data_IF_484950587826
#
_entry.id   IF_484950587826
#
_cell.length_a   1.000
_cell.length_b   1.000
_cell.length_c   1.000
_cell.angle_alpha   90.00
_cell.angle_beta   90.00
_cell.angle_gamma   90.00
#
_symmetry.space_group_name_H-M   'P 1'
#
loop_
_entity.id
_entity.type
_entity.pdbx_description
1 polymer ?
#
# COMPACT_ATOMS: atom_id res chain seq x y z
N UNK A 1 20.47 18.60 33.75
CA UNK A 1 21.49 18.68 32.51
C UNK A 1 21.18 17.39 32.17
N UNK A 2 20.38 16.89 31.47
CA UNK A 2 19.60 15.79 30.65
C UNK A 2 20.43 15.29 29.23
N UNK A 3 21.06 14.57 29.51
CA UNK A 3 22.16 13.94 28.02
C UNK A 3 21.00 13.22 27.32
N UNK A 4 20.94 13.96 26.34
CA UNK A 4 19.88 13.39 24.94
C UNK A 4 20.52 11.84 25.06
N UNK A 5 20.13 10.66 24.90
CA UNK A 5 20.59 9.48 25.05
C UNK A 5 19.49 9.41 23.12
N UNK A 6 21.05 9.17 21.57
CA UNK A 6 20.80 8.97 20.71
C UNK A 6 20.36 7.33 21.04
N UNK A 7 19.24 7.16 20.57
CA UNK A 7 18.53 5.48 19.76
C UNK A 7 19.30 5.61 18.97
N UNK A 8 20.81 4.55 18.86
CA UNK A 8 21.10 4.46 17.50
C UNK A 8 20.35 3.08 17.44
N UNK A 9 19.61 3.04 15.85
CA UNK A 9 19.24 1.85 15.48
C UNK A 9 20.44 0.90 15.20
N UNK A 10 20.37 -0.07 15.69
CA UNK A 10 21.69 -1.21 15.50
C UNK A 10 20.82 -2.20 14.23
N UNK A 11 21.16 -2.22 13.45
CA UNK A 11 20.89 -3.21 11.99
C UNK A 11 21.28 -4.39 12.46
N UNK A 12 21.51 -5.10 13.46
CA UNK A 12 21.61 -7.03 13.51
C UNK A 12 21.17 -7.14 11.72
N UNK A 13 22.03 -7.33 11.02
CA UNK A 13 21.73 -8.23 9.95
C UNK A 13 21.80 -9.98 10.75
N UNK A 14 20.87 -10.26 10.88
CA UNK A 14 21.05 -11.53 10.90
C UNK A 14 20.47 -11.96 9.22
N UNK A 15 22.08 -12.78 8.86
CA UNK A 15 22.05 -13.52 7.77
C UNK A 15 21.40 -14.48 7.65
N UNK A 16 19.47 -14.17 7.35
CA UNK A 16 18.99 -15.92 7.29
C UNK A 16 19.25 -15.98 5.43
N UNK A 17 19.95 -17.37 5.34
CA UNK A 17 19.57 -17.63 4.18
C UNK A 17 18.25 -17.89 3.73
N UNK A 18 17.48 -16.72 2.71
CA UNK A 18 16.56 -17.20 2.12
C UNK A 18 17.39 -17.60 0.38
N UNK A 19 16.86 -18.73 0.46
CA UNK A 19 16.64 -18.97 -0.62
C UNK A 19 16.22 -18.02 -2.07
N UNK A 20 17.24 -17.31 -2.67
CA UNK A 20 16.87 -15.99 -3.56
C UNK A 20 16.49 -17.00 -4.48
N UNK A 21 15.08 -16.93 -4.71
CA UNK A 21 14.59 -17.03 -5.80
C UNK A 21 14.79 -16.89 -7.32
N UNK A 22 15.46 -18.04 -7.77
CA UNK A 22 15.98 -16.99 -9.14
C UNK A 22 15.44 -16.38 -9.82
N UNK A 23 15.43 -15.57 -10.60
CA UNK A 23 14.74 -14.51 -11.13
C UNK A 23 14.02 -15.15 -12.52
N UNK A 24 14.51 -16.53 -13.28
CA UNK A 24 13.89 -17.30 -14.12
C UNK A 24 12.40 -17.47 -13.51
N UNK A 25 12.51 -18.22 -12.06
CA UNK A 25 11.25 -18.25 -11.66
C UNK A 25 9.99 -17.75 -10.71
N UNK A 26 10.35 -16.78 -10.93
CA UNK A 26 9.34 -15.34 -10.09
C UNK A 26 8.19 -16.13 -11.46
N UNK A 27 6.53 -15.57 -10.59
CA UNK A 27 5.96 -15.85 -11.79
C UNK A 27 5.46 -14.17 -12.18
N UNK A 28 5.40 -14.06 -13.90
CA UNK A 28 4.96 -12.80 -14.54
C UNK A 28 3.82 -13.24 -15.19
N UNK A 29 2.74 -12.36 -14.47
CA UNK A 29 1.40 -12.29 -14.91
C UNK A 29 1.05 -11.11 -16.10
N UNK A 30 0.38 -11.74 -17.28
CA UNK A 30 0.46 -10.47 -18.51
C UNK A 30 -0.95 -10.77 -18.60
N UNK A 31 -1.43 -10.32 -19.24
CA UNK A 31 -2.82 -9.74 -20.04
C UNK A 31 -3.47 -11.22 -20.07
N UNK A 32 -2.74 -11.79 -21.31
CA UNK A 32 -2.97 -12.33 -22.60
C UNK A 32 -2.63 -13.89 -21.89
N UNK A 33 -1.82 -14.27 -20.70
CA UNK A 33 -1.14 -15.18 -19.97
C UNK A 33 -2.50 -16.16 -19.19
N UNK A 34 -2.11 -17.67 -19.87
CA UNK A 34 -2.52 -18.48 -19.10
C UNK A 34 -2.08 -18.85 -17.45
N UNK A 35 -1.23 -18.02 -17.07
CA UNK A 35 -0.77 -18.13 -16.00
C UNK A 35 -1.54 -16.59 -14.84
N UNK A 36 -3.00 -17.03 -14.27
CA UNK A 36 -3.66 -16.11 -13.67
C UNK A 36 -3.82 -16.86 -12.39
N UNK A 37 -2.85 -16.92 -11.45
CA UNK A 37 -3.37 -17.91 -10.65
C UNK A 37 -3.54 -16.54 -9.33
N UNK A 38 -4.69 -16.75 -8.45
CA UNK A 38 -4.32 -16.20 -7.14
C UNK A 38 -3.65 -16.46 -5.89
N UNK A 39 -2.54 -17.50 -5.94
CA UNK A 39 -1.30 -18.42 -5.20
C UNK A 39 -0.20 -17.36 -5.45
N UNK A 40 -0.43 -16.53 -6.59
CA UNK A 40 0.94 -15.51 -7.22
C UNK A 40 0.35 -14.18 -7.16
N UNK A 41 -0.46 -13.84 -6.30
CA UNK A 41 -1.20 -12.63 -6.31
C UNK A 41 0.22 -11.66 -5.24
N UNK A 42 0.50 -12.39 -4.52
CA UNK A 42 1.99 -11.80 -3.80
C UNK A 42 2.93 -11.90 -4.67
N UNK A 43 3.67 -10.60 -4.64
CA UNK A 43 5.16 -11.13 -5.38
C UNK A 43 6.48 -11.71 -4.83
N UNK A 44 6.90 -12.52 -5.06
CA UNK A 44 7.99 -13.05 -4.65
C UNK A 44 9.53 -12.05 -4.21
N UNK A 45 9.30 -10.78 -3.52
CA UNK A 45 10.17 -9.79 -3.79
C UNK A 45 11.12 -10.20 -2.42
N UNK A 46 12.28 -9.85 -2.76
CA UNK A 46 13.45 -9.81 -1.66
C UNK A 46 13.40 -8.90 -0.89
N UNK A 47 13.01 -7.77 -0.59
CA UNK A 47 13.15 -6.59 -0.40
C UNK A 47 11.52 -5.58 0.17
N UNK A 48 10.53 -6.62 0.06
CA UNK A 48 9.20 -5.95 0.38
C UNK A 48 8.63 -7.28 0.47
N UNK A 49 7.46 -7.11 1.69
CA UNK A 49 6.71 -7.47 2.03
C UNK A 49 5.57 -7.95 1.77
N UNK A 50 4.67 -6.52 1.13
CA UNK A 50 3.50 -6.17 0.63
C UNK A 50 3.25 -6.04 -0.82
N UNK A 51 4.02 -6.36 -1.31
CA UNK A 51 4.11 -6.25 -3.21
C UNK A 51 3.37 -7.30 -3.74
N UNK A 52 1.94 -6.83 -4.39
CA UNK A 52 0.64 -7.86 -5.08
C UNK A 52 0.29 -6.87 -6.05
N UNK A 53 0.04 -7.76 -7.26
CA UNK A 53 -1.16 -7.24 -7.80
C UNK A 53 -2.64 -7.51 -7.88
N UNK A 54 -3.15 -6.61 -8.36
CA UNK A 54 -4.80 -6.03 -8.71
C UNK A 54 -5.60 -6.85 -9.64
N UNK A 55 -4.57 -7.47 -10.42
CA UNK A 55 -5.37 -8.07 -11.64
C UNK A 55 -6.59 -9.36 -11.01
N UNK A 56 -6.97 -10.31 -11.90
CA UNK A 56 -8.07 -10.55 -11.89
C UNK A 56 -9.84 -10.62 -10.70
N UNK A 57 -9.70 -9.78 -10.19
CA UNK A 57 -10.70 -9.34 -9.61
C UNK A 57 -12.13 -8.94 -10.96
N UNK A 58 -12.81 -9.51 -9.73
CA UNK A 58 -14.32 -9.93 -10.99
C UNK A 58 -14.84 -7.99 -11.02
N UNK A 59 -15.70 -7.52 -11.52
CA UNK A 59 -16.28 -6.35 -12.03
C UNK A 59 -17.84 -6.96 -11.62
N UNK A 60 -19.01 -6.16 -10.95
CA UNK A 60 -20.31 -6.39 -11.28
C UNK A 60 -21.26 -6.80 -12.67
N UNK A 61 -20.35 -5.88 -13.12
CA UNK A 61 -21.09 -5.80 -15.00
C UNK A 61 -20.47 -7.48 -15.42
N UNK A 62 -19.78 -8.47 -14.56
CA UNK A 62 -19.00 -9.62 -15.58
C UNK A 62 -17.49 -9.40 -16.15
N UNK A 63 -17.04 -8.42 -16.21
CA UNK A 63 -15.68 -8.44 -16.76
C UNK A 63 -14.62 -8.74 -15.56
N UNK A 64 -13.22 -8.92 -15.92
CA UNK A 64 -12.15 -9.09 -14.99
C UNK A 64 -11.07 -8.17 -15.04
N UNK A 65 -10.41 -7.93 -13.92
CA UNK A 65 -9.63 -6.76 -13.72
C UNK A 65 -8.14 -7.14 -14.71
N UNK A 66 -7.33 -6.76 -15.79
CA UNK A 66 -6.31 -7.30 -16.39
C UNK A 66 -5.58 -7.86 -15.49
N UNK A 67 -4.58 -8.85 -15.81
CA UNK A 67 -3.37 -8.83 -14.86
C UNK A 67 -2.30 -8.33 -15.77
N UNK A 68 -1.21 -8.43 -14.77
CA UNK A 68 -0.07 -7.68 -15.26
C UNK A 68 -0.47 -5.81 -15.39
N UNK A 69 -0.86 -5.53 -14.80
CA UNK A 69 -1.51 -4.20 -15.18
C UNK A 69 -1.23 -2.91 -14.04
N UNK A 70 -1.92 -3.52 -12.57
CA UNK A 70 -2.00 -2.81 -11.31
C UNK A 70 -1.49 -3.25 -10.42
N UNK A 71 -0.27 -2.93 -9.74
CA UNK A 71 0.36 -3.56 -8.23
C UNK A 71 0.40 -2.02 -7.33
N UNK A 72 0.61 -2.64 -6.09
CA UNK A 72 0.61 -1.98 -4.97
C UNK A 72 1.71 -2.76 -4.52
N UNK A 73 2.51 -2.07 -3.54
CA UNK A 73 3.46 -2.05 -2.61
C UNK A 73 3.49 -1.56 -1.39
N UNK A 74 4.75 -1.72 -0.35
CA UNK A 74 5.20 -0.92 0.36
C UNK A 74 6.76 -0.37 -0.46
N UNK A 75 7.10 0.62 0.86
CA UNK A 75 8.37 1.27 0.32
C UNK A 75 9.58 0.55 -0.81
N UNK A 76 10.03 0.65 -1.30
CA UNK A 76 10.89 0.07 -2.34
C UNK A 76 12.71 0.11 -2.15
N UNK A 77 12.74 1.01 -0.71
CA UNK A 77 14.15 1.21 -0.27
C UNK A 77 15.18 0.07 0.03
N UNK A 78 14.59 -1.59 0.37
CA UNK A 78 14.96 -2.23 0.65
C UNK A 78 15.29 -3.53 -0.78
N UNK A 79 14.63 -2.99 -1.59
CA UNK A 79 14.78 -3.80 -2.94
C UNK A 79 16.03 -4.51 -3.72
N UNK A 80 16.19 -5.77 -3.77
CA UNK A 80 17.43 -6.29 -3.97
C UNK A 80 17.57 -6.05 -6.21
N UNK A 81 18.90 -6.27 -6.51
CA UNK A 81 18.95 -6.15 -7.73
C UNK A 81 18.12 -7.23 -8.28
N UNK A 82 17.72 -8.16 -8.09
CA UNK A 82 17.15 -9.24 -8.35
C UNK A 82 15.06 -8.66 -8.55
N UNK A 83 15.36 -8.05 -7.56
CA UNK A 83 13.93 -7.21 -7.51
C UNK A 83 13.63 -6.12 -8.60
N UNK A 84 14.72 -5.61 -8.62
CA UNK A 84 14.62 -4.25 -9.63
C UNK A 84 14.54 -5.06 -11.36
N UNK A 85 15.30 -6.10 -11.45
CA UNK A 85 14.83 -6.69 -12.49
C UNK A 85 13.91 -7.45 -12.88
N UNK A 86 13.26 -7.79 -11.47
CA UNK A 86 11.67 -8.44 -11.75
C UNK A 86 10.78 -7.18 -12.10
N UNK A 87 10.77 -6.05 -11.50
CA UNK A 87 10.21 -5.07 -11.58
C UNK A 87 10.01 -4.73 -13.25
N UNK A 88 10.99 -4.56 -14.06
CA UNK A 88 11.71 -4.65 -15.48
C UNK A 88 10.79 -5.25 -16.04
N UNK A 89 11.11 -6.72 -15.68
CA UNK A 89 10.28 -7.85 -16.79
C UNK A 89 9.20 -8.17 -16.53
N UNK A 90 8.32 -7.10 -15.47
CA UNK A 90 6.70 -7.08 -15.34
C UNK A 90 6.50 -6.13 -16.04
N UNK A 91 7.17 -5.10 -16.61
CA UNK A 91 6.83 -4.28 -17.80
C UNK A 91 6.41 -3.09 -17.15
N UNK A 92 6.52 -2.56 -15.54
CA UNK A 92 6.31 -1.37 -15.23
C UNK A 92 6.64 -0.41 -15.84
N UNK A 93 6.08 0.86 -15.99
CA UNK A 93 6.38 1.91 -16.74
C UNK A 93 6.34 3.13 -15.75
N UNK A 94 5.87 2.70 -14.64
CA UNK A 94 5.40 4.28 -13.34
C UNK A 94 5.40 3.49 -12.25
N UNK A 95 6.34 4.48 -11.14
CA UNK A 95 5.91 3.88 -9.58
C UNK A 95 5.55 5.32 -9.20
N UNK A 96 4.60 5.66 -8.50
CA UNK A 96 3.87 6.34 -7.91
C UNK A 96 3.97 6.35 -6.44
N UNK A 97 4.59 7.23 -5.96
CA UNK A 97 4.72 7.53 -4.19
C UNK A 97 3.95 8.33 -3.49
N UNK A 98 3.41 7.90 -2.50
CA UNK A 98 2.58 8.37 -1.69
C UNK A 98 3.08 8.96 -0.35
N UNK A 99 4.46 8.67 0.08
CA UNK A 99 5.40 8.58 0.77
C UNK A 99 5.70 10.32 1.16
N UNK A 100 5.25 11.01 2.32
CA UNK A 100 6.31 12.42 2.64
C UNK A 100 7.44 12.53 2.01
N UNK A 101 8.01 13.90 2.18
CA UNK A 101 9.61 14.17 1.72
C UNK A 101 10.36 13.62 3.05
N UNK A 102 9.98 13.57 4.36
CA UNK A 102 10.59 13.25 5.28
C UNK A 102 10.87 11.65 5.32
N UNK A 103 9.69 10.64 4.96
CA UNK A 103 9.71 9.56 5.02
C UNK A 103 10.52 9.16 3.30
N UNK A 104 10.64 9.98 2.47
CA UNK A 104 11.71 9.57 1.31
C UNK A 104 13.41 9.65 1.62
N UNK A 105 13.51 11.10 2.70
CA UNK A 105 14.89 11.04 2.89
C UNK A 105 15.38 9.83 4.05
N UNK A 106 14.60 9.94 4.52
CA UNK A 106 15.04 8.45 5.71
C UNK A 106 15.11 7.41 4.45
N UNK A 107 14.35 6.78 4.00
CA UNK A 107 14.32 5.59 3.80
C UNK A 107 14.12 5.93 2.29
N UNK A 108 15.17 6.63 0.69
CA UNK A 108 15.18 6.69 -0.13
C UNK A 108 15.08 5.50 -1.20
N UNK A 109 13.74 5.29 -2.32
CA UNK A 109 13.35 4.45 -3.16
C UNK A 109 14.59 3.67 -3.92
N UNK A 110 15.17 2.63 -4.42
CA UNK A 110 15.47 2.27 -5.37
C UNK A 110 14.80 2.13 -6.65
N UNK A 111 14.70 3.31 -7.69
CA UNK A 111 13.93 3.40 -8.82
C UNK A 111 14.54 2.09 -9.91
N UNK A 112 14.18 0.83 -10.15
CA UNK A 112 14.85 0.17 -11.56
C UNK A 112 15.09 1.50 -12.82
N UNK A 113 16.12 1.63 -13.63
CA UNK A 113 16.53 2.32 -14.66
C UNK A 113 15.25 2.25 -15.40
N UNK A 114 14.59 3.10 -16.09
CA UNK A 114 13.76 3.36 -17.29
C UNK A 114 12.19 2.77 -16.67
N UNK A 115 11.92 3.44 -15.43
CA UNK A 115 11.04 3.32 -14.73
C UNK A 115 10.41 4.94 -14.57
N UNK A 116 9.35 5.40 -14.73
CA UNK A 116 8.96 6.77 -14.53
C UNK A 116 8.70 6.83 -13.22
N UNK A 117 9.03 7.67 -12.21
CA UNK A 117 8.62 8.10 -10.75
C UNK A 117 8.19 9.24 -10.48
N UNK A 118 6.96 9.36 -10.16
CA UNK A 118 6.04 10.27 -9.34
C UNK A 118 5.76 10.29 -8.29
N UNK A 119 5.88 11.11 -7.67
CA UNK A 119 5.65 11.83 -6.21
C UNK A 119 4.09 12.56 -6.25
N UNK A 120 3.19 11.91 -5.12
CA UNK A 120 2.10 12.62 -4.75
C UNK A 120 1.66 12.15 -3.59
N UNK A 121 2.37 13.57 -2.39
CA UNK A 121 2.65 13.22 -1.22
C UNK A 121 1.40 13.11 -0.16
N UNK A 122 1.07 12.34 0.53
CA UNK A 122 0.24 12.13 1.53
C UNK A 122 1.16 12.58 2.80
N UNK A 123 0.74 13.43 4.04
CA UNK A 123 1.62 13.57 5.02
C UNK A 123 0.97 13.02 6.35
N UNK A 124 0.30 11.70 6.73
CA UNK A 124 -0.12 11.18 7.97
C UNK A 124 1.05 10.96 8.84
N UNK A 125 2.22 11.44 8.61
CA UNK A 125 3.67 10.71 9.40
C UNK A 125 3.76 11.43 10.91
N UNK A 126 3.72 12.56 10.72
CA UNK A 126 4.14 13.26 11.75
C UNK A 126 3.37 12.83 13.53
N UNK A 127 1.94 12.06 13.14
CA UNK A 127 1.50 11.84 13.94
C UNK A 127 1.89 10.42 13.94
N UNK A 128 1.84 9.24 13.33
CA UNK A 128 2.35 8.07 13.37
C UNK A 128 3.64 7.80 14.11
N UNK A 129 4.47 8.67 13.66
CA UNK A 129 5.57 8.20 15.03
C UNK A 129 5.70 8.72 16.58
N UNK A 130 4.79 10.07 16.62
CA UNK A 130 4.63 10.44 18.10
C UNK A 130 3.01 9.16 18.49
N UNK A 131 2.90 8.46 17.60
CA UNK A 131 1.78 7.83 18.17
C UNK A 131 2.64 6.13 18.80
N UNK A 132 3.18 5.55 18.02
CA UNK A 132 4.16 4.81 18.46
C UNK A 132 5.29 4.65 19.63
N UNK A 133 5.71 6.08 19.68
CA UNK A 133 6.30 6.63 20.88
C UNK A 133 5.51 6.77 22.31
N UNK A 134 4.26 6.97 21.82
CA UNK A 134 3.63 7.06 22.99
C UNK A 134 2.96 5.82 23.59
N UNK A 135 2.66 4.92 22.44
CA UNK A 135 2.62 3.40 22.77
C UNK A 135 3.46 3.16 23.58
N UNK A 136 4.72 3.23 23.07
CA UNK A 136 5.74 2.39 24.22
C UNK A 136 6.09 3.03 25.51
N UNK A 137 5.36 4.00 25.69
CA UNK A 137 4.97 4.85 27.06
C UNK A 137 3.95 4.61 27.83
N UNK A 138 3.19 3.35 27.27
CA UNK A 138 2.32 2.74 27.72
C UNK A 138 0.59 3.83 27.85
N UNK A 139 0.44 3.91 26.39
CA UNK A 139 -0.44 4.47 25.79
C UNK A 139 -1.53 3.23 25.19
N UNK A 140 -2.47 3.14 25.39
CA UNK A 140 -3.92 2.16 24.67
C UNK A 140 -4.21 1.94 23.39
N UNK A 141 -4.22 0.71 22.79
CA UNK A 141 -4.49 0.40 21.68
C UNK A 141 -5.99 1.12 21.03
N UNK A 142 -6.74 1.54 21.68
CA UNK A 142 -7.87 3.02 21.38
C UNK A 142 -7.23 4.33 21.20
N UNK A 143 -6.22 4.62 21.33
CA UNK A 143 -5.88 5.97 20.47
C UNK A 143 -4.81 5.55 19.32
N UNK A 144 -4.57 4.42 18.91
CA UNK A 144 -4.09 3.83 18.03
C UNK A 144 -5.12 4.03 17.46
N UNK A 145 -6.33 2.78 17.52
CA UNK A 145 -7.56 2.57 16.64
C UNK A 145 -7.69 4.48 15.85
N UNK A 146 -8.30 4.94 16.53
CA UNK A 146 -8.77 6.39 16.81
C UNK A 146 -7.51 7.27 15.44
N UNK A 147 -6.53 7.14 15.55
CA UNK A 147 -5.58 8.21 15.14
C UNK A 147 -5.84 6.98 13.43
N UNK A 148 -6.01 6.23 13.06
CA UNK A 148 -5.99 5.33 11.55
C UNK A 148 -7.19 5.55 11.40
N UNK A 149 -8.36 5.36 12.22
CA UNK A 149 -9.73 6.09 11.58
C UNK A 149 -9.64 7.12 11.20
N UNK A 150 -9.41 8.54 11.94
CA UNK A 150 -9.35 9.83 11.52
C UNK A 150 -8.59 9.64 10.04
N UNK A 151 -7.22 9.00 10.21
CA UNK A 151 -6.56 8.96 8.79
C UNK A 151 -7.16 8.72 7.95
N UNK A 152 -7.95 7.91 7.52
CA UNK A 152 -9.13 7.25 6.50
C UNK A 152 -10.38 8.61 6.35
N UNK A 153 -10.60 9.11 7.48
CA UNK A 153 -11.14 10.38 7.13
C UNK A 153 -10.60 11.20 6.12
N UNK A 154 -9.29 11.71 6.34
CA UNK A 154 -8.48 12.59 5.85
C UNK A 154 -7.98 12.07 4.20
N UNK A 155 -8.00 10.81 3.95
CA UNK A 155 -8.13 10.35 2.45
C UNK A 155 -9.44 10.47 1.92
N UNK A 156 -10.53 11.06 2.08
CA UNK A 156 -11.58 11.35 1.58
C UNK A 156 -11.78 12.63 1.71
N UNK A 157 -11.73 13.65 2.96
CA UNK A 157 -11.68 15.41 3.05
C UNK A 157 -10.37 16.22 2.68
N UNK A 158 -9.27 15.31 2.83
CA UNK A 158 -8.54 16.20 2.81
C UNK A 158 -7.34 16.06 1.35
N UNK A 159 -7.17 14.98 1.12
CA UNK A 159 -5.90 14.58 -0.05
C UNK A 159 -7.38 13.71 -1.09
N UNK A 160 -8.60 14.21 -1.46
CA UNK A 160 -9.34 13.63 -2.51
C UNK A 160 -8.42 13.92 -3.67
N UNK A 161 -7.98 15.46 -3.58
CA UNK A 161 -7.59 15.94 -5.02
C UNK A 161 -5.91 15.14 -5.73
N UNK A 162 -5.45 14.56 -4.65
CA UNK A 162 -4.43 14.02 -4.36
C UNK A 162 -4.23 12.43 -5.42
N UNK A 163 -5.81 11.69 -4.61
CA UNK A 163 -5.84 10.78 -5.20
C UNK A 163 -6.66 10.85 -6.62
N UNK A 164 -7.69 12.07 -7.31
CA UNK A 164 -7.84 11.93 -8.50
C UNK A 164 -6.81 12.18 -9.22
N UNK A 165 -5.57 12.97 -9.19
CA UNK A 165 -4.63 13.04 -9.93
C UNK A 165 -4.14 12.02 -10.25
N UNK A 166 -3.74 11.10 -8.77
CA UNK A 166 -3.85 9.18 -9.35
C UNK A 166 -4.51 8.52 -10.19
N UNK A 167 -5.66 8.95 -9.88
CA UNK A 167 -6.54 7.96 -10.86
C UNK A 167 -6.37 8.53 -12.29
N UNK A 168 -5.89 10.08 -12.75
CA UNK A 168 -5.61 10.31 -13.78
C UNK A 168 -4.21 10.06 -14.73
N UNK A 169 -3.10 9.79 -13.78
CA UNK A 169 -2.03 9.40 -13.65
C UNK A 169 -1.90 8.02 -14.07
N UNK A 170 -2.62 6.86 -13.83
CA UNK A 170 -3.40 5.65 -14.36
C UNK A 170 -3.65 5.29 -15.59
N UNK A 171 -3.70 6.61 -16.26
CA UNK A 171 -4.68 6.49 -17.82
C UNK A 171 -4.11 7.42 -18.58
N UNK A 172 -2.77 8.03 -18.37
CA UNK A 172 -1.92 9.28 -19.27
C UNK A 172 -1.04 7.98 -20.46
N UNK A 173 -0.48 6.52 -19.70
CA UNK A 173 -0.41 5.81 -20.80
C UNK A 173 -0.58 4.15 -20.72
N UNK A 174 -0.22 3.32 -21.53
CA UNK A 174 -0.98 2.44 -21.67
C UNK A 174 -0.04 0.92 -21.23
N UNK A 175 1.24 1.88 -20.06
CA UNK A 175 1.69 0.65 -19.56
C UNK A 175 1.45 0.22 -17.94
N UNK A 176 1.76 -1.06 -17.36
CA UNK A 176 1.46 -1.43 -15.84
C UNK A 176 1.90 0.04 -15.32
N UNK A 177 1.33 0.11 -13.87
CA UNK A 177 1.80 0.97 -12.91
C UNK A 177 1.84 0.34 -11.30
N UNK A 178 2.79 0.75 -10.55
CA UNK A 178 3.19 0.50 -9.28
C UNK A 178 2.50 1.63 -8.34
N UNK A 179 1.96 1.47 -7.28
CA UNK A 179 1.87 2.65 -6.80
C UNK A 179 1.99 1.88 -5.14
N UNK A 180 2.84 3.10 -4.26
CA UNK A 180 3.17 2.31 -2.65
C UNK A 180 2.96 3.61 -1.89
N UNK A 181 3.21 3.34 -0.52
CA UNK A 181 4.11 4.00 0.70
C UNK A 181 4.78 3.16 1.05
N UNK A 182 4.38 4.01 2.70
CA UNK A 182 5.90 2.80 3.36
C UNK A 182 5.11 1.66 3.81
N UNK A 183 3.94 1.24 4.53
CA UNK A 183 3.78 -0.12 4.35
C UNK A 183 3.47 -0.74 3.58
N UNK A 184 2.54 -0.32 2.06
CA UNK A 184 1.51 -0.84 1.39
C UNK A 184 0.06 -0.98 1.89
N UNK A 185 0.07 -0.21 3.02
CA UNK A 185 -1.68 -0.50 3.65
C UNK A 185 -2.53 0.35 3.53
N UNK A 186 -2.54 1.54 4.36
CA UNK A 186 -3.06 2.92 4.30
C UNK A 186 -3.40 3.62 3.44
N UNK A 187 -2.74 4.25 2.90
CA UNK A 187 -2.65 5.45 1.23
C UNK A 187 -2.48 4.01 0.06
N UNK A 188 -1.60 3.39 0.23
CA UNK A 188 -1.60 2.80 -0.94
C UNK A 188 -2.64 1.91 -1.05
N UNK A 189 -3.69 1.45 0.07
CA UNK A 189 -4.96 0.60 0.06
C UNK A 189 -5.80 1.19 0.23
N UNK A 190 -6.01 2.59 0.39
CA UNK A 190 -7.27 3.57 -0.20
C UNK A 190 -6.99 3.59 -1.76
N UNK A 191 -5.95 3.97 -2.36
CA UNK A 191 -5.14 4.40 -3.56
C UNK A 191 -6.25 2.93 -4.61
N UNK A 192 -5.78 1.70 -4.04
CA UNK A 192 -6.09 0.36 -4.91
C UNK A 192 -8.15 0.64 -4.47
N UNK A 193 -8.25 0.90 -3.25
CA UNK A 193 -9.86 0.76 -2.92
C UNK A 193 -10.30 1.33 -3.78
N UNK A 194 -10.37 2.81 -4.04
CA UNK A 194 -10.97 3.87 -5.08
C UNK A 194 -10.77 3.23 -6.73
N UNK A 195 -9.57 3.12 -7.00
CA UNK A 195 -9.16 2.10 -8.02
C UNK A 195 -9.95 1.09 -8.36
N UNK A 196 -10.23 0.00 -7.40
CA UNK A 196 -11.29 -1.01 -7.65
C UNK A 196 -12.47 -1.19 -7.99
N UNK A 197 -13.07 0.21 -7.10
CA UNK A 197 -14.32 0.71 -6.86
C UNK A 197 -14.84 1.59 -8.80
N UNK A 198 -13.74 2.46 -9.10
CA UNK A 198 -13.75 2.85 -10.38
C UNK A 198 -14.09 2.10 -11.23
N UNK A 199 -13.44 0.70 -11.30
CA UNK A 199 -13.26 -0.11 -12.19
C UNK A 199 -14.73 -1.31 -12.22
N UNK A 200 -15.33 -1.19 -11.10
CA UNK A 200 -16.66 -1.92 -10.69
C UNK A 200 -16.57 -3.05 -10.18
N UNK A 201 -15.53 -3.31 -8.95
CA UNK A 201 -15.60 -4.17 -8.20
C UNK A 201 -16.38 -4.12 -7.36
N UNK A 202 -17.11 -5.10 -6.26
CA UNK A 202 -18.07 -4.82 -5.24
C UNK A 202 -17.37 -4.47 -4.02
N UNK A 203 -18.24 -3.52 -3.21
CA UNK A 203 -17.32 -3.05 -2.00
C UNK A 203 -16.93 -4.42 -1.49
N UNK A 204 -17.41 -5.05 -0.98
CA UNK A 204 -16.89 -6.60 -0.54
C UNK A 204 -15.57 -7.04 -0.95
N UNK A 205 -14.97 -7.16 -2.31
CA UNK A 205 -14.65 -7.70 -2.66
C UNK A 205 -13.02 -6.96 -2.50
N UNK A 206 -13.34 -5.34 -2.81
CA UNK A 206 -12.37 -4.28 -2.23
C UNK A 206 -11.94 -4.75 -0.89
N UNK A 207 -13.05 -4.73 0.04
CA UNK A 207 -12.52 -4.73 1.81
C UNK A 207 -11.69 -6.27 1.72
N UNK A 208 -11.80 -7.20 0.87
CA UNK A 208 -10.76 -8.40 1.12
C UNK A 208 -9.88 -8.25 0.26
N UNK A 209 -9.33 -7.78 -0.34
CA UNK A 209 -7.96 -7.07 -0.87
C UNK A 209 -7.20 -5.84 0.25
N UNK A 210 -7.91 -5.13 0.41
CA UNK A 210 -7.48 -4.30 1.81
C UNK A 210 -7.02 -5.51 3.10
N UNK A 211 -7.78 -6.39 3.56
CA UNK A 211 -7.59 -7.11 4.55
C UNK A 211 -6.61 -8.34 3.91
N UNK A 212 -5.99 -8.58 2.94
CA UNK A 212 -5.28 -9.40 2.50
C UNK A 212 -3.89 -8.68 3.17
N UNK A 213 -3.95 -7.53 3.50
CA UNK A 213 -2.79 -7.03 3.84
C UNK A 213 -2.40 -7.62 5.13
N UNK A 214 -3.06 -8.00 6.30
CA UNK A 214 -2.67 -8.94 7.49
C UNK A 214 -2.43 -10.25 7.07
N UNK A 215 -2.66 -11.29 6.26
CA UNK A 215 -2.25 -12.05 5.48
C UNK A 215 -0.55 -11.75 5.06
N UNK A 216 -0.20 -11.17 4.16
CA UNK A 216 0.81 -10.65 3.55
C UNK A 216 2.10 -10.09 4.64
N UNK A 217 1.75 -9.75 5.54
CA UNK A 217 2.64 -9.05 6.44
C UNK A 217 2.54 -9.27 7.70
N UNK A 218 1.95 -10.74 8.11
CA UNK A 218 1.73 -11.22 9.29
C UNK A 218 3.27 -11.70 9.73
N UNK A 219 4.21 -12.22 8.78
CA UNK A 219 5.80 -12.47 9.71
C UNK A 219 6.21 -11.24 9.85
N UNK A 220 5.92 -10.57 9.07
CA UNK A 220 6.94 -9.00 9.03
C UNK A 220 6.64 -8.09 10.71
N UNK A 221 5.27 -8.43 10.66
CA UNK A 221 4.62 -7.90 12.04
C UNK A 221 5.33 -8.85 13.59
N UNK A 222 4.85 -9.92 13.32
CA UNK A 222 5.36 -10.82 13.96
C UNK A 222 7.46 -10.29 14.33
N UNK A 223 8.20 -10.27 13.29
CA UNK A 223 9.11 -9.42 13.70
C UNK A 223 9.18 -8.63 14.33
N UNK A 224 8.72 -7.21 13.49
CA UNK A 224 8.68 -6.44 14.50
C UNK A 224 8.56 -6.35 15.88
N UNK A 225 7.18 -7.01 16.28
CA UNK A 225 6.52 -6.87 17.19
C UNK A 225 7.81 -7.34 18.77
N UNK A 226 8.50 -9.06 17.84
CA UNK A 226 9.63 -9.65 18.90
C UNK A 226 10.79 -8.09 19.03
N UNK A 227 11.43 -8.07 18.36
CA UNK A 227 12.56 -7.18 18.02
C UNK A 227 12.10 -5.79 19.08
N UNK A 228 10.83 -5.06 19.24
CA UNK A 228 9.99 -4.18 19.81
C UNK A 228 10.78 -5.13 21.12
N UNK A 229 10.25 -5.67 21.48
CA UNK A 229 10.05 -6.87 23.10
C UNK A 229 11.31 -7.16 23.44
N UNK A 230 12.54 -7.84 22.61
CA UNK A 230 13.44 -8.09 22.94
C UNK A 230 14.04 -6.28 23.17
N UNK A 231 14.39 -5.42 22.62
CA UNK A 231 14.71 -3.89 22.55
C UNK A 231 14.26 -3.10 23.66
N UNK A 232 13.26 -3.54 24.51
CA UNK A 232 12.60 -3.18 25.75
C UNK A 232 12.46 -3.95 26.91
N UNK A 233 13.71 -5.39 26.44
CA UNK A 233 13.52 -6.49 27.85
C UNK A 233 12.46 -6.60 28.36
N UNK A 234 11.23 -7.17 27.37
CA UNK A 234 9.89 -7.55 27.19
C UNK A 234 9.27 -6.77 28.51
N UNK A 235 10.08 -5.04 28.30
CA UNK A 235 9.27 -4.16 29.89
C UNK A 235 7.89 -3.78 28.82
N UNK A 236 7.66 -3.80 27.78
CA UNK A 236 6.76 -3.67 26.80
C UNK A 236 5.82 -4.87 25.90
N UNK A 237 4.57 -4.56 26.40
CA UNK A 237 3.67 -5.20 25.59
C UNK A 237 3.69 -4.97 24.34
N UNK A 238 4.65 -5.23 22.93
CA UNK A 238 4.34 -4.70 21.69
C UNK A 238 3.16 -5.47 20.97
N UNK A 239 2.78 -6.22 21.37
CA UNK A 239 1.15 -6.65 20.45
C UNK A 239 0.12 -5.57 20.89
N UNK A 240 -0.07 -4.19 21.47
CA UNK A 240 -0.67 -3.07 21.72
C UNK A 240 -0.24 -2.01 19.88
N UNK A 241 0.88 -2.50 19.54
CA UNK A 241 0.91 -1.98 18.25
C UNK A 241 0.32 -2.75 17.24
N UNK A 242 -0.12 -3.71 17.21
CA UNK A 242 -0.49 -4.94 16.18
C UNK A 242 -1.92 -3.81 15.29
N UNK A 243 -2.68 -3.33 15.77
CA UNK A 243 -3.46 -2.94 14.85
C UNK A 243 -2.97 -1.07 14.59
N UNK A 244 -1.83 -1.14 14.40
CA UNK A 244 -0.70 -0.24 13.81
C UNK A 244 0.13 -0.90 12.46
N UNK A 245 0.40 -1.68 13.08
CA UNK A 245 1.20 -2.58 12.15
C UNK A 245 0.43 -2.97 10.77
N UNK A 246 -0.65 -3.78 11.09
CA UNK A 246 -1.62 -4.36 10.45
C UNK A 246 -2.94 -3.79 9.68
N UNK A 247 -3.78 -3.78 9.22
CA UNK A 247 -5.07 -2.64 9.07
C UNK A 247 -6.47 -3.87 9.82
N UNK A 248 -7.17 -2.93 9.94
CA UNK A 248 -8.63 -3.06 10.07
C UNK A 248 -9.92 -2.91 9.36
N UNK A 249 -11.02 -3.94 9.13
CA UNK A 249 -11.76 -3.34 8.29
C UNK A 249 -12.56 -2.35 8.31
N UNK A 250 -12.46 -2.00 9.80
CA UNK A 250 -12.96 -0.57 10.33
C UNK A 250 -12.21 0.61 9.76
N UNK A 251 -10.75 0.96 9.49
CA UNK A 251 -10.19 1.69 8.72
C UNK A 251 -10.74 2.07 7.28
N UNK A 252 -11.05 1.23 6.57
CA UNK A 252 -11.55 1.36 4.98
C UNK A 252 -12.62 1.57 4.99
N UNK A 253 -13.72 0.97 6.16
CA UNK A 253 -15.39 0.67 6.10
C UNK A 253 -15.62 2.38 6.73
N UNK A 254 -14.65 3.25 7.23
CA UNK A 254 -14.75 4.42 8.40
C UNK A 254 -14.46 5.37 6.59
N UNK A 255 -13.08 5.59 5.84
CA UNK A 255 -13.02 5.95 4.52
C UNK A 255 -14.40 5.59 3.67
N UNK A 256 -14.46 4.98 3.17
CA UNK A 256 -15.95 4.57 2.42
C UNK A 256 -17.70 5.29 3.31
N UNK A 257 -17.55 5.25 4.56
CA UNK A 257 -18.63 5.95 5.10
C UNK A 257 -18.34 7.53 5.02
N UNK A 258 -17.31 7.93 5.15
CA UNK A 258 -17.33 9.53 4.92
C UNK A 258 -17.76 10.04 3.72
N UNK A 259 -17.07 8.90 2.47
CA UNK A 259 -17.08 8.98 1.18
C UNK A 259 -18.67 9.55 0.85
N UNK A 260 -19.44 8.66 1.44
CA UNK A 260 -20.83 7.75 1.33
C UNK A 260 -21.67 9.28 1.82
N UNK A 261 -21.30 9.67 3.03
CA UNK A 261 -22.15 10.82 4.11
C UNK A 261 -22.02 12.36 3.10
N UNK A 262 -20.58 12.17 2.65
CA UNK A 262 -20.30 13.62 2.23
C UNK A 262 -20.64 13.71 0.46
N UNK A 263 -20.80 12.93 0.22
CA UNK A 263 -21.17 12.72 -1.43
C UNK A 263 -22.12 11.93 -2.13
N UNK A 264 -23.18 10.90 -0.82
CA UNK A 264 -24.31 10.37 -0.99
C UNK A 264 -23.72 8.72 -1.88
N UNK A 265 -22.63 8.31 -2.61
CA UNK A 265 -22.23 7.07 -3.09
C UNK A 265 -20.84 7.64 -3.26
N UNK A 266 -20.06 6.00 -3.00
CA UNK A 266 -18.48 6.03 -3.48
C UNK A 266 -18.54 6.50 -4.90
N UNK A 267 -19.14 6.16 -5.93
CA UNK A 267 -19.31 6.63 -7.44
C UNK A 267 -19.84 7.81 -7.03
N UNK A 268 -20.34 8.75 -6.43
CA UNK A 268 -20.34 10.10 -6.67
C UNK A 268 -19.01 10.66 -6.12
N UNK A 269 -18.40 10.29 -4.90
CA UNK A 269 -16.96 10.73 -4.69
C UNK A 269 -16.26 10.78 -5.69
N UNK A 270 -16.41 9.86 -6.61
CA UNK A 270 -14.91 8.93 -7.63
C UNK A 270 -15.27 10.31 -8.41
N UNK A 271 -16.64 10.53 -8.88
CA UNK A 271 -16.75 11.37 -9.79
C UNK A 271 -17.01 13.47 -9.56
N UNK A 272 -16.98 13.55 -8.03
CA UNK A 272 -17.16 15.12 -7.78
C UNK A 272 -16.37 14.85 -7.09
N UNK A 273 -15.84 14.05 -5.87
CA UNK A 273 -14.67 14.36 -4.67
C UNK A 273 -13.42 14.07 -5.34
N UNK A 274 -13.44 13.57 -6.04
CA UNK A 274 -11.51 12.91 -6.83
C UNK A 274 -11.47 13.49 -8.17
N UNK A 275 -12.77 14.59 -9.05
CA UNK A 275 -13.03 15.15 -10.14
C UNK A 275 -12.49 14.21 -11.40
N UNK A 276 -13.15 13.02 -11.43
CA UNK A 276 -13.02 11.65 -12.12
C UNK A 276 -14.19 12.20 -13.59
N UNK A 277 -14.38 12.41 -14.57
CA UNK A 277 -15.01 12.45 -15.62
C UNK A 277 -15.87 11.06 -16.14
N UNK A 278 -16.37 11.11 -16.74
CA UNK A 278 -17.00 10.16 -17.08
C UNK A 278 -16.47 9.20 -18.45
N UNK A 279 -15.51 10.23 -19.02
CA UNK A 279 -14.45 9.90 -20.30
C UNK A 279 -13.12 9.05 -19.62
N UNK A 280 -13.02 9.98 -17.65
CA UNK A 280 -11.57 9.49 -17.50
C UNK A 280 -11.87 7.69 -16.91
N UNK A 281 -13.19 7.40 -16.65
CA UNK A 281 -13.52 6.19 -16.39
C UNK A 281 -13.76 5.54 -17.30
N UNK A 282 -14.20 5.41 -18.35
CA UNK A 282 -14.42 5.22 -19.51
C UNK A 282 -12.49 4.76 -20.21
N UNK A 283 -11.65 5.55 -19.82
CA UNK A 283 -10.86 5.38 -20.24
C UNK A 283 -9.80 4.20 -19.38
N UNK A 284 -10.17 4.85 -17.96
CA UNK A 284 -9.71 3.43 -16.75
C UNK A 284 -9.96 2.13 -17.35
N UNK A 285 -11.60 2.24 -17.39
CA UNK A 285 -11.73 0.59 -17.66
C UNK A 285 -11.15 0.07 -18.90
N UNK A 286 -11.12 0.78 -19.85
CA UNK A 286 -10.72 0.38 -21.69
C UNK A 286 -9.48 0.02 -21.09
N UNK A 287 -8.48 1.02 -20.09
CA UNK A 287 -7.06 0.19 -19.81
C UNK A 287 -7.47 -1.14 -19.05
N UNK A 288 -7.96 -1.09 -18.28
CA UNK A 288 -7.73 -2.24 -17.16
C UNK A 288 -8.36 -3.24 -16.95
N UNK A 289 -9.85 -3.70 -17.94
CA UNK A 289 -11.01 -4.14 -18.10
C UNK A 289 -10.54 -4.90 -19.50
#
# INVERSE_FOLDING_TARGET
>A
MFKKARILFFCFALTQCSETIDLMDRPIHKTDSTFQNEDYRLLPMDGSHNTRELGGYKTTDGKSIKWGMLFRSDKLSDISKADQAYLQNLGIKKIIDFRSKEEKAEDPDIVPKGISYIEMPISVDGAMRSKIEAVLKGETNKEVKSFLIDANKEFVSDYNGVYGDFLKNLIDDDGPALFHCTAGKDRAGFAAAITLIALGVSKEDVIKDYMKTNQFTEERIEEIIGQIELMTLYQTDAEVLRPLLGVEREYIETAFQTAEDEYGSLMNFIRHGLNISDDDLQKLRTKFL
#
